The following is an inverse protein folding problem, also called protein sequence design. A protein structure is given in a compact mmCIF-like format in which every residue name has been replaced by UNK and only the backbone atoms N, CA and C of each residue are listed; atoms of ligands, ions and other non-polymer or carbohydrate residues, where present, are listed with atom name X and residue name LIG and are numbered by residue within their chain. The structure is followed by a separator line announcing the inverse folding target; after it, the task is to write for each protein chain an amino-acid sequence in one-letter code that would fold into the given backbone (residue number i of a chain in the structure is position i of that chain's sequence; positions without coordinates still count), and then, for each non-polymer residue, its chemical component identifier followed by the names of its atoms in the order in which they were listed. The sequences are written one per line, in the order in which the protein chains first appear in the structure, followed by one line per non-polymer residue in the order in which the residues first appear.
data_IF_502176585314
#
_entry.id   IF_502176585314
#
_cell.length_a   1.000
_cell.length_b   1.000
_cell.length_c   1.000
_cell.angle_alpha   90.00
_cell.angle_beta   90.00
_cell.angle_gamma   90.00
#
_symmetry.space_group_name_H-M   'P 1'
#
loop_
_entity.id
_entity.type
_entity.pdbx_description
1 polymer ?
#
# COMPACT_ATOMS: atom_id res chain seq x y z
N UNK A 1 2.89 26.69 29.89
CA UNK A 1 3.20 26.34 28.52
C UNK A 1 3.70 24.81 28.43
N UNK A 2 3.67 23.78 29.79
CA UNK A 2 3.79 22.46 29.60
C UNK A 2 2.87 21.50 28.80
N UNK A 3 1.28 21.96 28.73
CA UNK A 3 0.44 21.55 28.07
C UNK A 3 0.55 21.71 26.58
N UNK A 4 1.18 22.71 25.81
CA UNK A 4 1.22 23.06 24.80
C UNK A 4 2.49 22.52 23.98
N UNK A 5 3.54 22.15 24.69
CA UNK A 5 4.15 21.40 24.42
C UNK A 5 4.28 19.49 24.03
N UNK A 6 3.38 19.03 25.23
CA UNK A 6 2.72 18.38 25.00
C UNK A 6 2.11 17.81 23.93
N UNK A 7 1.15 18.81 23.55
CA UNK A 7 0.39 18.29 22.28
C UNK A 7 1.58 18.65 20.73
N UNK A 8 2.03 19.22 20.99
CA UNK A 8 2.71 19.82 20.34
C UNK A 8 3.74 18.30 19.46
N UNK A 9 4.44 17.76 20.77
CA UNK A 9 5.28 16.55 20.58
C UNK A 9 4.30 15.21 19.84
N UNK A 10 2.88 14.99 20.98
CA UNK A 10 2.16 13.99 20.42
C UNK A 10 1.52 14.08 19.09
N UNK A 11 1.10 15.42 18.64
CA UNK A 11 0.70 15.60 17.22
C UNK A 11 2.34 15.30 15.99
N UNK A 12 2.99 15.76 16.38
CA UNK A 12 4.66 15.42 15.63
C UNK A 12 5.09 13.66 15.68
N UNK A 13 4.56 12.88 16.88
CA UNK A 13 4.59 11.59 16.91
C UNK A 13 3.77 10.62 15.93
N UNK A 14 2.50 10.77 16.57
CA UNK A 14 1.49 10.10 15.64
C UNK A 14 0.98 10.50 13.77
N UNK A 15 1.87 11.78 13.34
CA UNK A 15 2.24 12.46 12.15
C UNK A 15 3.12 11.29 11.69
N UNK A 16 4.48 11.48 12.42
CA UNK A 16 5.27 10.22 11.83
C UNK A 16 5.12 8.47 12.08
N UNK A 17 4.70 8.26 12.82
CA UNK A 17 3.83 6.92 13.34
C UNK A 17 3.07 6.70 11.78
N UNK A 18 1.89 7.20 11.82
CA UNK A 18 0.96 7.18 10.69
C UNK A 18 2.13 7.16 9.02
N UNK A 19 2.86 7.86 8.90
CA UNK A 19 3.21 8.64 8.00
C UNK A 19 4.39 6.74 7.42
N UNK A 20 5.24 6.54 8.49
CA UNK A 20 5.96 5.58 8.67
C UNK A 20 4.98 4.17 7.98
N UNK A 21 3.66 4.03 8.60
CA UNK A 21 2.72 2.79 8.82
C UNK A 21 2.28 2.73 7.46
N UNK A 22 2.49 3.58 6.63
CA UNK A 22 1.75 3.49 4.70
C UNK A 22 3.18 3.03 4.24
N UNK A 23 4.76 4.06 4.67
CA UNK A 23 5.53 3.57 4.10
C UNK A 23 6.70 2.23 4.87
N UNK A 24 7.60 3.31 4.80
CA UNK A 24 8.92 2.15 5.74
C UNK A 24 9.87 3.36 6.47
N UNK A 25 10.94 3.61 7.08
CA UNK A 25 11.55 4.21 7.80
C UNK A 25 12.71 4.46 6.50
N UNK A 26 13.42 3.67 6.06
CA UNK A 26 13.91 3.79 4.27
C UNK A 26 13.71 3.14 3.59
N UNK A 27 13.74 3.90 2.51
CA UNK A 27 13.18 2.74 1.12
C UNK A 27 14.75 2.68 0.08
N UNK A 28 14.84 1.69 -0.20
CA UNK A 28 15.68 1.13 -1.32
C UNK A 28 15.16 0.79 -2.42
N UNK A 29 15.14 2.30 -3.49
CA UNK A 29 14.94 1.93 -5.36
C UNK A 29 16.19 2.21 -5.77
N UNK A 30 15.52 1.77 -7.33
CA UNK A 30 16.32 2.16 -8.15
C UNK A 30 16.60 3.38 -8.58
N UNK A 31 17.94 3.90 -8.81
CA UNK A 31 18.29 5.14 -8.87
C UNK A 31 17.32 6.19 -10.25
N UNK A 32 17.22 4.99 -10.85
CA UNK A 32 16.21 5.43 -12.32
C UNK A 32 15.06 6.30 -11.80
N UNK A 33 14.73 5.07 -11.05
CA UNK A 33 13.00 5.73 -9.92
C UNK A 33 12.87 6.87 -9.00
N UNK A 34 14.14 7.51 -8.76
CA UNK A 34 14.58 8.67 -8.16
C UNK A 34 14.62 9.52 -8.99
N UNK A 35 14.69 9.21 -10.10
CA UNK A 35 15.30 10.65 -10.99
C UNK A 35 14.31 11.04 -12.06
N UNK A 36 13.21 9.88 -12.24
CA UNK A 36 11.95 9.66 -12.87
C UNK A 36 10.70 9.72 -12.48
N UNK A 37 9.70 9.46 -12.72
CA UNK A 37 8.42 9.39 -12.41
C UNK A 37 7.97 8.21 -12.52
N UNK A 38 8.89 7.49 -13.49
CA UNK A 38 8.43 5.69 -13.94
C UNK A 38 9.13 4.99 -12.87
N UNK A 39 8.58 3.47 -12.38
CA UNK A 39 8.88 2.90 -11.50
C UNK A 39 10.09 1.63 -11.56
N UNK A 40 10.97 1.38 -11.83
CA UNK A 40 11.93 0.39 -11.81
C UNK A 40 12.21 -0.40 -10.71
N UNK A 41 12.10 -2.00 -11.35
CA UNK A 41 12.11 -2.88 -10.41
C UNK A 41 13.94 -3.08 -9.87
N UNK A 42 14.14 -3.44 -8.40
CA UNK A 42 14.82 -3.59 -8.07
C UNK A 42 14.73 -5.00 -7.51
N UNK A 43 15.76 -5.94 -8.21
CA UNK A 43 16.00 -7.25 -7.62
C UNK A 43 16.35 -7.75 -6.45
N UNK A 44 15.69 -7.92 -5.12
CA UNK A 44 15.91 -8.05 -4.04
C UNK A 44 16.08 -9.31 -3.59
N UNK A 45 17.12 -10.38 -4.01
CA UNK A 45 17.38 -11.88 -3.73
C UNK A 45 17.45 -11.62 -2.33
N UNK A 46 17.39 -13.72 -1.61
CA UNK A 46 17.20 -14.01 -0.49
C UNK A 46 18.40 -13.86 0.43
N UNK A 47 19.94 -13.47 -0.58
CA UNK A 47 21.21 -13.22 0.04
C UNK A 47 21.36 -11.49 0.48
N UNK A 48 20.83 -10.17 -0.45
CA UNK A 48 20.81 -9.52 -0.25
C UNK A 48 19.85 -8.97 0.94
N UNK A 49 18.45 -9.62 1.15
CA UNK A 49 17.69 -9.45 2.02
C UNK A 49 18.35 -9.57 3.49
N UNK A 50 18.97 -10.86 3.45
CA UNK A 50 19.58 -11.59 4.68
C UNK A 50 20.82 -10.95 5.27
N UNK A 51 21.36 -10.13 4.29
CA UNK A 51 22.87 -9.20 4.78
C UNK A 51 21.92 -7.50 5.13
N UNK A 52 20.81 -7.38 4.85
CA UNK A 52 20.11 -5.98 5.19
C UNK A 52 19.53 -6.20 6.74
N UNK A 53 18.83 -7.60 6.69
CA UNK A 53 18.35 -7.96 8.14
C UNK A 53 19.37 -8.44 9.11
N UNK A 54 20.93 -8.54 9.04
CA UNK A 54 21.65 -8.27 10.12
C UNK A 54 22.45 -7.16 10.54
N UNK A 55 21.93 -6.12 9.87
CA UNK A 55 22.28 -4.90 10.12
C UNK A 55 22.14 -4.38 11.34
N UNK A 56 22.75 -3.90 12.75
CA UNK A 56 22.18 -3.50 13.29
C UNK A 56 20.92 -1.91 13.64
N UNK A 57 19.80 -2.23 14.15
CA UNK A 57 18.75 -1.81 13.98
C UNK A 57 18.28 -1.64 13.03
N UNK A 58 18.37 -2.83 12.30
CA UNK A 58 17.01 -3.34 11.15
C UNK A 58 15.80 -3.68 11.40
N UNK A 59 14.77 -3.41 12.24
CA UNK A 59 13.59 -4.31 12.56
C UNK A 59 13.28 -5.39 11.90
N UNK A 60 13.02 -4.84 10.50
CA UNK A 60 12.20 -5.78 9.50
C UNK A 60 12.61 -5.14 8.26
N UNK A 61 12.59 -5.84 7.18
CA UNK A 61 12.81 -5.92 5.73
C UNK A 61 11.76 -6.49 4.76
N UNK A 62 11.12 -5.51 4.14
CA UNK A 62 10.38 -6.14 3.14
C UNK A 62 9.95 -5.73 1.91
N UNK A 63 9.71 -6.58 0.70
CA UNK A 63 9.52 -6.31 -0.57
C UNK A 63 8.28 -5.57 -0.90
N UNK A 64 8.15 -4.58 -1.32
CA UNK A 64 7.46 -3.66 -2.10
C UNK A 64 7.13 -3.63 -3.35
N UNK A 65 6.40 -3.42 -4.36
CA UNK A 65 5.64 -3.00 -5.72
C UNK A 65 4.91 -1.35 -5.52
N UNK A 66 5.16 -0.69 -6.25
CA UNK A 66 3.77 0.40 -6.54
C UNK A 66 3.57 0.21 -8.17
N UNK A 67 2.53 0.60 -8.47
CA UNK A 67 1.97 0.77 -9.37
C UNK A 67 0.64 1.86 -9.56
N UNK A 68 0.78 2.54 -10.22
CA UNK A 68 -0.88 3.75 -10.27
C UNK A 68 -1.35 3.19 -11.51
N UNK A 69 -2.56 2.95 -11.24
CA UNK A 69 -3.76 2.79 -11.94
C UNK A 69 -5.30 3.34 -11.48
N UNK A 70 -5.74 2.87 -12.63
CA UNK A 70 -7.53 3.32 -11.98
C UNK A 70 -8.42 1.92 -11.80
N UNK A 71 -9.59 2.35 -10.32
CA UNK A 71 -10.14 1.17 -10.19
C UNK A 71 -11.67 2.11 -11.07
N UNK A 72 -12.17 1.16 -11.04
CA UNK A 72 -13.59 1.54 -12.14
C UNK A 72 -14.90 1.23 -11.95
N UNK A 73 -15.85 1.34 -11.60
CA UNK A 73 -17.17 0.54 -11.66
C UNK A 73 -17.98 1.06 -12.92
N UNK A 74 -19.24 0.77 -12.65
CA UNK A 74 -20.25 0.94 -13.86
C UNK A 74 -20.16 2.29 -13.75
N UNK A 75 -20.43 3.12 -12.86
CA UNK A 75 -21.19 5.02 -12.52
C UNK A 75 -19.82 5.69 -12.06
N UNK A 76 -18.09 5.03 -11.73
CA UNK A 76 -17.63 6.16 -11.25
C UNK A 76 -15.93 5.20 -11.51
N UNK A 77 -15.02 6.28 -11.05
CA UNK A 77 -13.81 5.75 -11.51
C UNK A 77 -12.89 6.47 -10.12
N UNK A 78 -11.71 5.74 -10.12
CA UNK A 78 -10.76 6.63 -9.27
C UNK A 78 -9.32 5.89 -9.73
N UNK A 79 -8.05 7.31 -10.03
CA UNK A 79 -6.95 7.27 -10.11
C UNK A 79 -6.42 6.82 -8.65
N UNK A 80 -5.42 5.86 -8.53
CA UNK A 80 -4.85 4.75 -7.09
C UNK A 80 -3.91 4.47 -7.39
N UNK A 81 -2.56 4.15 -6.45
CA UNK A 81 -1.67 3.86 -6.04
C UNK A 81 -1.82 2.20 -5.46
N UNK A 82 -1.46 0.98 -6.10
CA UNK A 82 -1.67 -0.32 -5.58
C UNK A 82 -0.09 -0.10 -5.31
N UNK A 83 -0.34 -0.73 -4.06
CA UNK A 83 1.21 -0.91 -3.22
C UNK A 83 0.60 -2.67 -3.03
N UNK A 84 2.07 -3.25 -3.85
CA UNK A 84 2.23 -4.47 -3.82
C UNK A 84 2.94 -4.78 -2.44
N UNK A 85 2.58 -6.17 -2.02
CA UNK A 85 3.28 -5.99 -0.58
C UNK A 85 3.14 -7.85 -0.71
N UNK A 86 4.35 -8.45 -0.20
CA UNK A 86 4.29 -10.19 -0.01
C UNK A 86 4.17 -10.33 1.43
N UNK A 87 4.79 -11.69 1.43
CA UNK A 87 4.13 -12.37 2.91
C UNK A 87 5.25 -11.84 3.88
N UNK A 88 6.55 -10.95 3.37
CA UNK A 88 7.06 -10.55 4.48
C UNK A 88 6.28 -9.07 5.15
N UNK A 89 5.24 -8.68 4.27
CA UNK A 89 4.92 -8.02 4.89
C UNK A 89 4.34 -6.91 6.36
N UNK A 90 4.98 -6.51 6.98
CA UNK A 90 4.20 -6.24 8.47
C UNK A 90 2.71 -5.32 8.58
N UNK A 91 1.74 -6.15 8.62
CA UNK A 91 0.00 -5.62 8.75
C UNK A 91 -0.14 -5.32 9.81
N UNK A 92 0.54 -4.79 10.49
CA UNK A 92 0.32 -4.60 12.05
C UNK A 92 -0.62 -3.12 11.90
N UNK A 93 0.32 -2.01 11.40
CA UNK A 93 -0.59 -0.72 11.44
C UNK A 93 -2.15 -1.36 9.86
N UNK A 94 -1.92 -1.63 9.35
CA UNK A 94 -3.61 -1.76 8.45
C UNK A 94 -4.59 -2.62 9.72
N UNK A 95 -3.68 -3.63 10.10
CA UNK A 95 -4.59 -4.35 10.98
C UNK A 95 -5.33 -3.08 11.97
N UNK A 96 -4.55 -2.38 12.60
CA UNK A 96 -4.90 -1.41 13.59
C UNK A 96 -5.88 -0.33 13.34
N UNK A 97 -5.98 -0.34 11.77
CA UNK A 97 -6.80 0.55 11.35
C UNK A 97 -8.21 0.06 10.41
N UNK A 98 -8.37 -1.12 10.53
CA UNK A 98 -9.15 -1.79 9.77
C UNK A 98 -10.86 -1.51 10.10
N UNK A 99 -11.96 -1.71 9.39
CA UNK A 99 -13.08 -1.30 9.67
C UNK A 99 -14.39 -2.23 9.23
N UNK A 100 -13.70 -2.74 8.67
CA UNK A 100 -14.54 -3.75 7.95
C UNK A 100 -13.61 -4.87 7.21
N UNK A 101 -13.83 -6.06 7.17
CA UNK A 101 -13.43 -7.64 6.53
C UNK A 101 -11.80 -7.69 7.38
N UNK A 102 -11.04 -8.32 6.15
CA UNK A 102 -9.87 -8.86 6.99
C UNK A 102 -8.45 -8.88 6.12
N UNK A 103 -7.53 -8.51 6.68
CA UNK A 103 -6.44 -8.56 5.57
C UNK A 103 -6.36 -9.78 4.69
N UNK A 104 -6.09 -10.25 3.48
CA UNK A 104 -5.91 -10.66 2.66
C UNK A 104 -4.22 -11.66 2.78
N UNK A 105 -3.83 -12.64 2.47
CA UNK A 105 -2.69 -13.12 2.80
C UNK A 105 -2.11 -12.93 1.26
N UNK A 106 -1.18 -11.81 1.74
CA UNK A 106 -0.12 -11.29 0.41
C UNK A 106 0.74 -12.17 0.21
N UNK A 107 0.47 -12.48 -1.16
CA UNK A 107 1.63 -13.42 -1.97
C UNK A 107 2.44 -12.37 -3.02
N UNK A 108 3.71 -13.29 -2.77
CA UNK A 108 4.86 -12.61 -4.35
C UNK A 108 5.12 -13.67 -5.28
N UNK A 109 4.53 -14.53 -5.19
CA UNK A 109 4.40 -15.67 -6.68
C UNK A 109 3.31 -16.24 -6.81
N UNK A 110 1.93 -15.98 -6.64
CA UNK A 110 0.55 -16.19 -6.91
C UNK A 110 -0.42 -14.47 -7.10
N UNK A 111 -1.32 -14.61 -7.66
CA UNK A 111 -2.57 -13.77 -8.03
C UNK A 111 -3.74 -14.14 -6.94
N UNK A 112 -3.91 -13.37 -5.60
CA UNK A 112 -5.14 -13.98 -5.20
C UNK A 112 -6.58 -13.34 -5.29
N UNK A 113 -6.15 -11.89 -6.73
CA UNK A 113 -6.77 -10.79 -7.08
C UNK A 113 -7.48 -10.67 -5.51
N UNK A 114 -7.11 -9.95 -4.88
CA UNK A 114 -7.76 -9.06 -3.55
C UNK A 114 -7.04 -8.23 -2.97
N UNK A 115 -7.81 -6.95 -2.66
CA UNK A 115 -7.10 -6.20 -2.42
C UNK A 115 -7.98 -5.37 -0.92
N UNK A 116 -7.36 -4.53 -0.65
CA UNK A 116 -7.72 -3.40 0.40
C UNK A 116 -7.71 -2.01 0.02
N UNK A 117 -9.07 -1.56 0.62
CA UNK A 117 -9.35 -0.50 -0.34
C UNK A 117 -9.28 0.98 1.07
N UNK A 118 -9.42 1.94 0.85
CA UNK A 118 -10.09 2.55 2.25
C UNK A 118 -11.25 2.75 1.92
N UNK A 119 -11.74 3.58 3.35
CA UNK A 119 -13.22 3.52 3.70
C UNK A 119 -13.69 5.48 2.61
N UNK A 120 -12.61 5.99 2.22
CA UNK A 120 -12.79 7.08 1.32
C UNK A 120 -12.74 6.57 0.05
N UNK A 121 -12.19 5.63 -0.36
CA UNK A 121 -12.60 5.07 -1.86
C UNK A 121 -13.58 3.90 -1.95
N UNK A 122 -13.97 3.11 -0.59
CA UNK A 122 -14.98 2.63 -0.89
C UNK A 122 -16.37 3.36 -0.82
N UNK A 123 -16.60 4.58 -0.22
CA UNK A 123 -17.79 5.28 0.05
C UNK A 123 -17.62 6.02 -1.31
N UNK A 124 -16.13 6.90 -1.86
CA UNK A 124 -16.46 7.61 -3.68
C UNK A 124 -17.11 6.47 -4.37
N UNK A 125 -16.70 5.33 -4.58
CA UNK A 125 -17.14 4.49 -5.40
C UNK A 125 -18.13 3.45 -5.00
N UNK A 126 -18.54 3.73 -3.70
CA UNK A 126 -19.73 2.65 -3.46
C UNK A 126 -20.16 1.48 -3.28
N UNK A 127 -18.56 1.12 -3.15
CA UNK A 127 -18.14 -0.27 -2.54
C UNK A 127 -18.60 -0.47 -1.03
N UNK A 128 -18.66 -2.12 -1.29
CA UNK A 128 -18.75 -2.65 0.02
C UNK A 128 -17.52 -3.84 0.10
N UNK A 129 -17.28 -4.53 1.37
CA UNK A 129 -16.16 -5.61 1.60
C UNK A 129 -16.87 -6.37 1.09
N UNK A 130 -16.37 -7.73 0.09
CA UNK A 130 -16.70 -8.39 -0.74
C UNK A 130 -17.38 -8.42 -2.08
N UNK A 131 -16.92 -7.02 -2.51
CA UNK A 131 -17.60 -6.77 -3.92
C UNK A 131 -16.48 -7.13 -4.95
N UNK A 132 -16.47 -7.06 -6.00
CA UNK A 132 -15.56 -6.44 -6.80
C UNK A 132 -15.81 -5.12 -7.89
N UNK A 133 -14.04 -5.17 -8.12
CA UNK A 133 -14.16 -3.85 -8.83
C UNK A 133 -13.01 -4.09 -10.24
N UNK A 134 -12.65 -3.58 -11.08
CA UNK A 134 -12.01 -3.85 -12.40
C UNK A 134 -11.02 -2.46 -11.99
N UNK A 135 -9.46 -3.25 -11.69
CA UNK A 135 -8.53 -2.09 -11.90
C UNK A 135 -7.49 -1.91 -13.77
N UNK A 136 -7.80 -0.73 -13.98
CA UNK A 136 -6.81 -0.70 -15.08
C UNK A 136 -5.10 -0.16 -14.80
N UNK A 137 -4.36 -0.78 -15.94
CA UNK A 137 -3.03 -0.32 -15.35
C UNK A 137 -2.67 0.26 -17.35
N UNK A 138 -2.14 1.33 -16.96
CA UNK A 138 -1.44 2.18 -18.12
C UNK A 138 0.03 1.45 -18.34
N UNK A 139 0.34 1.03 -19.24
CA UNK A 139 1.77 0.78 -19.87
C UNK A 139 2.00 1.47 -21.25
N UNK A 140 2.93 1.81 -21.90
CA UNK A 140 3.62 2.84 -22.67
C UNK A 140 2.88 2.43 -24.23
N UNK A 141 2.56 0.99 -24.19
CA UNK A 141 1.80 0.63 -25.34
C UNK A 141 0.04 -0.44 -25.65
N UNK A 142 -0.32 -0.63 -24.07
CA UNK A 142 -0.74 -1.73 -23.70
C UNK A 142 -2.06 -1.01 -22.22
N UNK A 143 -3.34 -1.36 -22.07
CA UNK A 143 -4.02 -1.16 -21.39
C UNK A 143 -4.29 -2.40 -20.70
N UNK A 144 -3.62 -2.85 -19.13
CA UNK A 144 -3.88 -4.09 -18.99
C UNK A 144 -4.92 -4.18 -18.03
N UNK A 145 -6.26 -5.28 -17.92
CA UNK A 145 -7.60 -4.97 -17.07
C UNK A 145 -7.77 -6.23 -15.93
N UNK A 146 -7.85 -6.01 -14.92
CA UNK A 146 -7.46 -6.84 -14.12
C UNK A 146 -9.17 -6.63 -12.95
N UNK A 147 -9.70 -7.93 -12.47
CA UNK A 147 -10.42 -7.72 -11.65
C UNK A 147 -10.21 -8.16 -10.42
N UNK A 148 -10.73 -7.54 -9.31
CA UNK A 148 -9.97 -7.19 -7.95
C UNK A 148 -11.66 -8.13 -7.02
N UNK A 149 -11.54 -8.73 -6.11
CA UNK A 149 -12.43 -8.64 -4.76
C UNK A 149 -12.07 -7.64 -3.21
N UNK A 150 -12.67 -6.90 -3.03
CA UNK A 150 -12.58 -6.34 -1.67
C UNK A 150 -12.32 -6.91 -0.39
N UNK A 151 -11.19 -6.94 -0.03
CA UNK A 151 -11.28 -7.81 0.97
C UNK A 151 -11.20 -7.44 2.60
N UNK A 152 -11.94 -6.10 2.23
CA UNK A 152 -11.63 -5.41 3.70
C UNK A 152 -11.00 -3.73 3.39
N UNK A 153 -11.87 -3.10 4.37
CA UNK A 153 -11.80 -1.59 4.26
C UNK A 153 -10.98 -0.77 5.22
N UNK A 154 -10.32 -0.08 5.21
CA UNK A 154 -9.10 -0.09 6.34
C UNK A 154 -9.68 1.92 6.14
N UNK A 155 -9.14 2.44 7.47
CA UNK A 155 -9.53 4.17 7.74
C UNK A 155 -8.09 4.35 8.95
N UNK A 156 -6.84 5.14 8.38
CA UNK A 156 -6.20 5.44 9.02
C UNK A 156 -5.81 7.28 9.43
N UNK A 157 -7.37 7.67 8.93
CA UNK A 157 -7.36 9.41 9.03
C UNK A 157 -6.55 9.69 8.60
N UNK A 158 -5.31 9.42 7.54
CA UNK A 158 -4.32 10.18 6.80
C UNK A 158 -5.24 10.80 5.72
N UNK A 159 -5.58 11.74 5.34
CA UNK A 159 -6.45 11.61 3.88
C UNK A 159 -5.92 11.61 2.88
N UNK A 160 -4.62 12.31 2.48
CA UNK A 160 -3.43 11.70 1.44
C UNK A 160 -3.42 10.43 1.20
N UNK A 161 -3.14 9.57 1.82
CA UNK A 161 -2.90 8.21 1.40
C UNK A 161 -4.06 7.59 1.40
N UNK A 162 -5.36 7.98 2.87
CA UNK A 162 -6.51 6.96 2.62
C UNK A 162 -7.44 7.70 1.01
N UNK A 163 -7.11 8.71 0.57
CA UNK A 163 -7.58 8.64 -0.82
C UNK A 163 -7.06 8.25 -2.28
N UNK A 164 -5.70 7.31 -1.88
CA UNK A 164 -4.89 6.97 -2.81
C UNK A 164 -4.50 5.55 -2.96
N UNK A 165 -4.28 5.05 -1.32
CA UNK A 165 -3.34 3.84 -1.79
C UNK A 165 -4.16 2.47 -1.42
N UNK A 166 -4.26 1.32 -2.60
CA UNK A 166 -4.58 0.15 -2.34
C UNK A 166 -3.82 -1.16 -2.09
N UNK A 167 -3.64 -1.91 -1.24
CA UNK A 167 -2.85 -2.65 -0.72
C UNK A 167 -3.35 -4.18 -1.95
N UNK A 168 -2.59 -4.95 -2.50
CA UNK A 168 -2.57 -6.44 -3.11
C UNK A 168 -1.05 -6.80 -3.28
N UNK A 169 -1.19 -7.80 -3.46
CA UNK A 169 -0.26 -9.06 -4.07
C UNK A 169 0.99 -7.98 -4.54
N UNK A 170 2.15 -8.61 -3.92
CA UNK A 170 3.21 -8.23 -4.77
C UNK A 170 3.54 -8.52 -6.08
N UNK A 171 2.77 -9.81 -6.35
CA UNK A 171 2.99 -10.67 -7.68
C UNK A 171 1.90 -10.04 -8.66
N UNK A 172 1.04 -9.50 -7.85
CA UNK A 172 -0.36 -8.28 -8.94
C UNK A 172 0.00 -7.21 -8.96
N UNK A 173 0.79 -6.46 -8.64
CA UNK A 173 1.36 -5.26 -8.47
C UNK A 173 2.69 -4.90 -9.22
#
# INVERSE_FOLDING_TARGET
MIMSVCVVLGFKHTIRDKVIGFGSHIQVADFMTLQQQNQYPVVMNDSMVNVLKKIPGVKHVQKFAMKEGILKTDSDFLGVMFKGVGPDFDSTFIHQNMIEGSIPKFDDKASHNQILISQLMADKLKLKTGERIFAYFFDDNAVRMRRFTIKGIYQTNLKKYDEVMVYTDLYTA
#
